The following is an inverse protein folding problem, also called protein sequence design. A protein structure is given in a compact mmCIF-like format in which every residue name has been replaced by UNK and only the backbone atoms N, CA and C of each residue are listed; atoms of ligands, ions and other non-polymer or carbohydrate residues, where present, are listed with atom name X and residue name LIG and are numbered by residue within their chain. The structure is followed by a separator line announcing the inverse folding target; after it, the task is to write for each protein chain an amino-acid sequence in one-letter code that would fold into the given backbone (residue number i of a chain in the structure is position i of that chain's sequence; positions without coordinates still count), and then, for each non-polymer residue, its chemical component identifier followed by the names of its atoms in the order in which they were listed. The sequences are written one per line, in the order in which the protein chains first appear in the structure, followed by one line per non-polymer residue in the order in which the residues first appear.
data_IF_422060292536
#
_entry.id   IF_422060292536
#
_cell.length_a   1.000
_cell.length_b   1.000
_cell.length_c   1.000
_cell.angle_alpha   90.00
_cell.angle_beta   90.00
_cell.angle_gamma   90.00
#
_symmetry.space_group_name_H-M   'P 1'
#
loop_
_entity.id
_entity.type
_entity.pdbx_description
1 polymer ?
#
# COMPACT_ATOMS: atom_id res chain seq x y z
N UNK A 1 5.36 0.98 -19.38
CA UNK A 1 5.03 1.82 -18.25
C UNK A 1 3.55 2.22 -18.87
N UNK A 2 2.92 2.36 -17.08
CA UNK A 2 1.54 3.42 -17.73
C UNK A 2 1.49 4.97 -17.03
N UNK A 3 1.35 5.38 -17.99
CA UNK A 3 1.54 6.89 -17.96
C UNK A 3 0.12 7.51 -16.94
N UNK A 4 0.33 8.12 -15.93
CA UNK A 4 -0.38 8.88 -14.74
C UNK A 4 -0.96 9.98 -15.57
N UNK A 5 -1.97 11.04 -15.48
CA UNK A 5 -1.84 12.26 -15.57
C UNK A 5 -1.69 12.74 -14.36
N UNK A 6 -1.34 14.43 -14.47
CA UNK A 6 -0.41 14.81 -13.44
C UNK A 6 -1.76 14.60 -11.87
N UNK A 7 -0.89 14.67 -11.04
CA UNK A 7 -1.73 14.84 -9.82
C UNK A 7 -2.72 13.49 -9.66
N UNK A 8 -3.01 13.06 -10.21
CA UNK A 8 -3.76 11.60 -10.01
C UNK A 8 -3.30 10.52 -9.05
N UNK A 9 -3.07 10.41 -8.01
CA UNK A 9 -2.81 9.51 -6.69
C UNK A 9 -4.52 8.53 -6.79
N UNK A 10 -5.37 9.11 -7.17
CA UNK A 10 -6.21 7.60 -7.22
C UNK A 10 -6.24 6.54 -8.25
N UNK A 11 -5.80 6.92 -9.35
CA UNK A 11 -5.28 6.45 -10.69
C UNK A 11 -3.89 5.21 -9.63
N UNK A 12 -3.21 5.42 -8.47
CA UNK A 12 -2.00 4.92 -8.39
C UNK A 12 -2.28 4.11 -7.06
N UNK A 13 -1.68 2.43 -7.39
CA UNK A 13 -2.40 1.63 -6.04
C UNK A 13 -0.91 1.74 -5.46
N UNK A 14 0.23 2.46 -5.56
CA UNK A 14 0.97 2.35 -4.14
C UNK A 14 0.64 3.19 -3.19
N UNK A 15 -0.17 4.31 -3.41
CA UNK A 15 -0.89 5.20 -2.61
C UNK A 15 -1.97 3.90 -1.21
N UNK A 16 -2.40 3.47 -1.80
CA UNK A 16 -3.45 1.98 -0.87
C UNK A 16 -2.30 1.37 -0.30
N UNK A 17 -1.30 1.21 -1.16
CA UNK A 17 -0.20 0.19 -0.16
C UNK A 17 0.69 1.42 0.76
N UNK A 18 0.68 2.04 0.44
CA UNK A 18 1.73 3.42 1.43
C UNK A 18 0.94 3.47 2.89
N UNK A 19 -0.59 3.77 2.18
CA UNK A 19 -1.50 3.93 3.62
C UNK A 19 -1.29 2.76 4.59
N UNK A 20 -1.51 1.48 4.24
CA UNK A 20 -1.69 0.10 4.71
C UNK A 20 -0.16 0.19 5.51
N UNK A 21 0.90 0.07 5.20
CA UNK A 21 1.72 0.17 5.97
C UNK A 21 2.20 1.29 7.04
N UNK A 22 1.39 2.64 6.38
CA UNK A 22 1.15 3.35 7.73
C UNK A 22 0.34 3.31 8.55
N UNK A 23 -0.50 2.46 8.22
CA UNK A 23 -1.59 2.28 9.42
C UNK A 23 -1.16 0.77 9.86
N UNK A 24 -0.03 0.02 9.44
CA UNK A 24 0.03 -1.08 10.38
C UNK A 24 1.22 -0.29 11.06
N UNK A 25 2.10 0.60 10.96
CA UNK A 25 3.44 1.24 11.40
C UNK A 25 2.64 2.16 12.82
N UNK A 26 1.53 2.32 12.90
CA UNK A 26 0.99 3.43 13.52
C UNK A 26 0.29 2.31 14.60
N UNK A 27 -0.24 1.10 14.55
CA UNK A 27 -0.60 0.31 15.13
C UNK A 27 0.60 -0.64 16.04
N UNK A 28 1.64 -0.55 15.51
CA UNK A 28 2.84 -1.16 16.04
C UNK A 28 3.86 -0.65 16.59
N UNK A 29 3.60 1.03 17.01
CA UNK A 29 4.72 2.24 17.13
C UNK A 29 5.43 1.84 17.97
N UNK A 30 4.91 0.97 18.84
CA UNK A 30 6.14 0.86 20.18
C UNK A 30 7.36 -0.20 19.97
N UNK A 31 6.98 -1.02 18.69
CA UNK A 31 8.04 -1.75 18.19
C UNK A 31 8.94 -0.76 17.47
N UNK A 32 10.09 -0.67 18.05
CA UNK A 32 11.37 0.03 17.70
C UNK A 32 12.51 -0.41 16.94
N UNK A 33 11.98 -1.63 16.56
CA UNK A 33 12.93 -3.18 15.86
C UNK A 33 12.72 -2.46 14.34
N UNK A 34 14.09 -2.81 13.58
CA UNK A 34 13.65 -2.67 11.75
C UNK A 34 12.48 -3.76 11.02
N UNK A 35 12.46 -4.89 11.89
CA UNK A 35 11.77 -6.42 11.31
C UNK A 35 10.37 -5.29 11.36
N UNK A 36 9.78 -4.42 12.00
CA UNK A 36 8.39 -3.61 12.42
C UNK A 36 8.01 -3.26 10.20
N UNK A 37 9.33 -2.88 9.78
CA UNK A 37 9.10 -2.28 8.24
C UNK A 37 8.97 -3.59 7.50
N UNK A 38 9.49 -5.02 7.73
CA UNK A 38 9.84 -5.96 6.60
C UNK A 38 7.73 -6.68 6.95
N UNK A 39 7.45 -6.39 8.53
CA UNK A 39 6.02 -6.89 8.53
C UNK A 39 5.17 -5.96 8.33
N UNK A 40 5.52 -5.07 7.99
CA UNK A 40 4.25 -4.01 7.52
C UNK A 40 4.24 -4.24 5.88
N UNK A 41 5.16 -4.54 5.08
CA UNK A 41 5.34 -4.95 4.07
C UNK A 41 4.68 -6.01 3.85
N UNK A 42 4.85 -7.34 4.16
CA UNK A 42 4.57 -8.52 4.43
C UNK A 42 2.51 -8.58 5.14
N UNK A 43 2.38 -7.36 5.46
CA UNK A 43 0.66 -7.45 5.68
C UNK A 43 -0.57 -7.04 4.20
N UNK A 44 0.53 -6.61 3.38
CA UNK A 44 -0.26 -6.38 1.79
C UNK A 44 -0.11 -8.24 1.45
N UNK A 45 -1.15 -8.54 1.64
CA UNK A 45 -1.35 -9.75 0.95
C UNK A 45 -1.57 -8.88 -0.62
N UNK A 46 -1.76 -10.25 -1.65
CA UNK A 46 -1.81 -10.47 -2.83
C UNK A 46 -3.44 -9.91 -3.15
N UNK A 47 -4.37 -10.64 -2.07
CA UNK A 47 -5.76 -10.39 -2.26
C UNK A 47 -5.93 -8.80 -1.67
N UNK A 48 -4.88 -7.99 -0.86
CA UNK A 48 -4.96 -6.55 -1.04
C UNK A 48 -4.39 -5.77 -1.84
N UNK A 49 -3.53 -6.60 -2.49
CA UNK A 49 -2.80 -6.14 -3.82
C UNK A 49 -3.67 -5.66 -4.98
N UNK A 50 -4.27 -6.89 -5.21
CA UNK A 50 -5.80 -6.87 -6.35
C UNK A 50 -6.42 -5.91 -5.63
N UNK A 51 -7.27 -5.78 -4.35
CA UNK A 51 -8.20 -4.68 -3.92
C UNK A 51 -7.37 -3.23 -4.50
N UNK A 52 -6.12 -2.90 -4.53
CA UNK A 52 -5.58 -1.61 -4.49
C UNK A 52 -5.92 -1.32 -6.28
N UNK A 53 -5.55 -2.18 -6.70
CA UNK A 53 -5.67 -2.00 -8.51
C UNK A 53 -6.58 -2.16 -8.91
N UNK A 54 -7.91 -2.60 -8.04
CA UNK A 54 -9.24 -2.48 -8.52
C UNK A 54 -9.81 -1.28 -8.24
N UNK A 55 -9.42 -0.96 -6.88
CA UNK A 55 -9.70 0.33 -6.19
C UNK A 55 -9.15 1.84 -7.51
N UNK A 56 -8.17 1.40 -7.77
CA UNK A 56 -7.75 2.49 -8.70
C UNK A 56 -7.67 2.48 -9.98
N UNK A 57 -8.53 1.70 -10.39
CA UNK A 57 -9.38 1.19 -11.47
C UNK A 57 -8.72 0.37 -12.78
N UNK A 58 -8.33 -0.48 -12.36
CA UNK A 58 -7.37 -1.22 -13.18
C UNK A 58 -7.94 -2.75 -12.84
N UNK A 59 -8.30 -3.20 -14.34
CA UNK A 59 -8.49 -4.92 -14.47
C UNK A 59 -7.11 -5.63 -14.13
N UNK A 60 -7.76 -6.92 -13.06
CA UNK A 60 -6.98 -7.64 -12.22
C UNK A 60 -7.63 -8.45 -11.79
#
# INVERSE_FOLDING_TARGET
LIFLPPYSPDYNPIEQGFSSIKSFLWRNWQDRSLSVMDHACHNITPAKAAGYFKASGYIV
#
